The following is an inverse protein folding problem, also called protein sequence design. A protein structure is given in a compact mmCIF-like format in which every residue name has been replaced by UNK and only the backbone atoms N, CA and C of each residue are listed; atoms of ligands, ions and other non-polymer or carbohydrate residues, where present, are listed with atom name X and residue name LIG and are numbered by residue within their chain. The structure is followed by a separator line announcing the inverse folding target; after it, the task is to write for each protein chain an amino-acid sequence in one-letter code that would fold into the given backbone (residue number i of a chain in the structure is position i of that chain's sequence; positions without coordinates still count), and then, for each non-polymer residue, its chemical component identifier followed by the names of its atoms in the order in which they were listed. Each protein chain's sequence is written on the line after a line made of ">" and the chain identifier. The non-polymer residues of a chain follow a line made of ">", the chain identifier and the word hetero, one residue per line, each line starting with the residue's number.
data_IF_143500634820
#
_entry.id   IF_143500634820
#
_cell.length_a   1.000
_cell.length_b   1.000
_cell.length_c   1.000
_cell.angle_alpha   90.00
_cell.angle_beta   90.00
_cell.angle_gamma   90.00
#
_symmetry.space_group_name_H-M   'P 1'
#
loop_
_entity.id
_entity.type
_entity.pdbx_description
1 polymer ?
#
# COMPACT_ATOMS: atom_id res chain seq x y z
N UNK A 1 -5.61 -13.78 16.47
CA UNK A 1 -4.24 -13.23 14.92
C UNK A 1 -4.97 -13.08 13.81
N UNK A 2 -5.04 -11.57 13.48
CA UNK A 2 -5.72 -11.09 12.04
C UNK A 2 -4.12 -10.84 11.09
N UNK A 3 -4.15 -12.27 10.51
CA UNK A 3 -2.75 -11.84 9.10
C UNK A 3 -2.99 -11.11 7.99
N UNK A 4 -2.75 -9.39 8.29
CA UNK A 4 -2.92 -8.46 7.53
C UNK A 4 -1.46 -8.60 6.72
N UNK A 5 -1.13 -9.40 5.74
CA UNK A 5 0.09 -9.03 4.84
C UNK A 5 -0.50 -8.29 3.39
N UNK A 6 0.35 -7.32 3.19
CA UNK A 6 0.28 -6.57 1.39
C UNK A 6 2.15 -6.61 1.56
N UNK A 7 2.28 -6.09 0.36
CA UNK A 7 3.41 -6.05 -0.38
C UNK A 7 4.03 -4.46 -0.89
N UNK A 8 4.80 -3.90 -0.20
CA UNK A 8 4.91 -2.75 -0.84
C UNK A 8 6.31 -2.90 -1.45
N UNK A 9 6.02 -2.05 -2.90
CA UNK A 9 7.29 -2.55 -3.82
C UNK A 9 8.15 -1.14 -3.73
N UNK A 10 9.00 -1.19 -2.87
CA UNK A 10 10.30 0.69 -3.18
C UNK A 10 10.48 0.77 -4.29
N UNK A 11 10.82 1.68 -5.42
CA UNK A 11 11.77 1.86 -6.38
C UNK A 11 12.35 2.69 -6.38
N UNK A 12 13.83 2.89 -6.00
CA UNK A 12 14.81 3.81 -6.34
C UNK A 12 14.90 4.83 -5.30
N UNK A 13 16.29 4.99 -4.85
CA UNK A 13 17.25 5.54 -3.90
C UNK A 13 16.67 6.87 -3.81
N UNK A 14 16.95 6.96 -2.14
CA UNK A 14 17.15 8.05 -1.05
C UNK A 14 18.29 8.21 -0.63
N UNK A 15 18.98 8.83 -1.16
CA UNK A 15 20.15 9.68 -0.14
C UNK A 15 20.03 10.76 0.32
N UNK A 16 19.28 10.77 1.78
CA UNK A 16 18.88 11.68 2.29
C UNK A 16 18.00 11.60 3.84
N UNK A 17 18.18 10.64 4.36
CA UNK A 17 17.51 10.28 6.10
C UNK A 17 17.73 8.77 6.26
N UNK A 18 19.01 9.11 7.32
CA UNK A 18 18.95 7.79 8.22
C UNK A 18 18.08 6.92 8.85
N UNK A 19 18.04 5.70 8.38
CA UNK A 19 17.93 4.62 8.71
C UNK A 19 18.47 3.60 8.92
N UNK A 20 18.17 3.34 7.30
CA UNK A 20 19.70 2.13 7.14
C UNK A 20 19.91 2.43 5.50
N UNK A 21 21.47 2.93 5.92
CA UNK A 21 22.24 2.29 4.72
C UNK A 21 22.58 1.05 3.99
N UNK A 22 21.27 1.00 3.16
CA UNK A 22 22.03 -0.47 2.18
C UNK A 22 20.69 0.18 1.17
N UNK A 23 21.06 -0.53 -0.12
CA UNK A 23 20.50 -1.12 -1.51
C UNK A 23 19.21 -1.69 -1.38
N UNK A 24 18.13 -1.04 -0.40
CA UNK A 24 16.76 -2.22 -0.48
C UNK A 24 16.45 -1.24 -1.15
N UNK A 25 16.36 -2.28 -2.24
CA UNK A 25 14.99 -2.17 -3.76
C UNK A 25 13.74 -2.38 -3.52
N UNK A 26 13.17 -3.30 -2.22
CA UNK A 26 12.05 -4.36 -2.19
C UNK A 26 11.58 -4.35 -0.64
N UNK A 27 10.60 -3.35 0.06
CA UNK A 27 10.05 -3.52 1.66
C UNK A 27 8.68 -4.15 1.22
N UNK A 28 8.68 -5.39 2.19
CA UNK A 28 7.59 -5.75 1.93
C UNK A 28 6.82 -5.84 3.24
N UNK A 29 5.63 -5.40 3.68
CA UNK A 29 5.30 -4.51 4.61
C UNK A 29 3.58 -5.19 5.28
N UNK A 30 3.28 -5.16 6.25
CA UNK A 30 1.86 -5.40 6.29
C UNK A 30 0.89 -3.60 6.26
N UNK A 31 -0.26 -4.04 6.11
CA UNK A 31 -1.11 -2.92 6.61
C UNK A 31 -1.10 -1.76 7.57
N UNK A 32 -0.43 -2.27 8.41
CA UNK A 32 -0.46 -1.15 9.82
C UNK A 32 0.41 -0.17 9.48
N UNK A 33 1.92 -0.41 8.56
CA UNK A 33 2.58 -0.02 8.83
C UNK A 33 2.13 1.34 7.82
N UNK A 34 1.13 1.46 7.24
CA UNK A 34 0.44 2.51 5.93
C UNK A 34 0.20 3.43 7.35
N UNK A 35 -0.06 3.14 8.69
CA UNK A 35 -0.32 4.34 9.91
C UNK A 35 0.49 4.63 10.44
N UNK A 36 1.48 3.74 10.73
CA UNK A 36 2.75 3.58 12.08
C UNK A 36 4.20 4.68 11.44
N UNK A 37 4.26 4.69 10.18
CA UNK A 37 5.49 4.81 9.94
C UNK A 37 5.27 5.83 8.25
N UNK A 38 6.12 6.81 8.35
CA UNK A 38 6.18 7.67 6.64
C UNK A 38 6.95 7.41 5.92
N UNK A 39 7.08 6.26 5.01
CA UNK A 39 7.57 5.60 4.25
C UNK A 39 7.03 5.88 2.73
N UNK A 40 7.84 7.16 1.99
CA UNK A 40 7.36 7.29 0.98
C UNK A 40 8.31 6.59 -0.39
N UNK A 41 7.38 6.27 -1.39
CA UNK A 41 7.89 5.29 -2.28
C UNK A 41 7.44 5.95 -3.39
N UNK A 42 8.56 5.33 -4.71
CA UNK A 42 8.26 5.62 -6.00
C UNK A 42 6.74 4.68 -6.78
N UNK A 43 6.84 3.06 -6.42
CA UNK A 43 5.75 2.84 -6.22
C UNK A 43 5.11 1.75 -5.24
N UNK A 44 3.99 1.74 -4.90
CA UNK A 44 3.33 0.92 -4.14
C UNK A 44 2.12 -0.06 -5.13
N UNK A 45 2.28 -1.45 -4.00
CA UNK A 45 1.44 -2.07 -4.77
C UNK A 45 0.76 -3.28 -3.83
N UNK A 46 -0.76 -2.98 -3.67
CA UNK A 46 -1.72 -3.38 -2.75
C UNK A 46 -2.04 -4.57 -3.10
N UNK A 47 -1.17 -5.66 -3.13
CA UNK A 47 -1.22 -7.11 -3.00
C UNK A 47 -2.77 -7.75 -2.62
N UNK A 48 -3.98 -8.33 -2.77
CA UNK A 48 -4.82 -8.70 -2.11
C UNK A 48 -5.37 -7.40 -1.44
N UNK A 49 -6.76 -7.46 -1.22
CA UNK A 49 -7.72 -6.19 -0.73
C UNK A 49 -8.67 -6.40 0.54
N UNK A 50 -8.34 -7.81 0.70
CA UNK A 50 -8.66 -8.94 2.02
C UNK A 50 -7.86 -9.50 2.84
N UNK A 51 -8.31 -9.19 3.85
CA UNK A 51 -7.32 -9.76 5.28
C UNK A 51 -8.27 -11.06 5.84
N UNK A 52 -7.50 -11.90 6.40
CA UNK A 52 -8.04 -13.02 7.33
C UNK A 52 -8.66 -12.51 8.59
N UNK A 53 -9.81 -12.45 8.92
CA UNK A 53 -10.74 -12.28 10.40
C UNK A 53 -10.28 -13.31 11.62
N UNK A 54 -9.37 -13.59 12.13
CA UNK A 54 -9.37 -14.70 13.27
C UNK A 54 -10.73 -14.80 14.07
N UNK A 55 -11.75 -13.49 14.06
CA UNK A 55 -12.94 -14.01 15.07
C UNK A 55 -13.56 -14.28 14.46
N UNK A 56 -14.36 -13.83 12.94
CA UNK A 56 -15.28 -14.57 12.50
C UNK A 56 -14.46 -15.95 11.15
N UNK A 57 -13.47 -16.17 11.31
CA UNK A 57 -12.65 -16.77 10.74
C UNK A 57 -12.71 -16.95 9.32
N UNK A 58 -13.06 -16.19 8.61
CA UNK A 58 -13.58 -15.16 7.32
C UNK A 58 -12.35 -14.79 6.70
N UNK A 59 -12.23 -14.50 5.56
CA UNK A 59 -11.47 -13.14 4.51
C UNK A 59 -12.27 -12.20 4.83
N UNK A 60 -12.19 -11.27 5.07
CA UNK A 60 -13.29 -10.03 5.41
C UNK A 60 -12.14 -8.73 4.22
N UNK A 61 -13.44 -7.72 3.69
CA UNK A 61 -12.30 -6.34 2.83
C UNK A 61 -11.92 -5.65 4.00
N UNK A 62 -10.65 -4.99 3.57
CA UNK A 62 -10.05 -3.65 3.93
C UNK A 62 -11.00 -3.24 3.75
N UNK A 63 -10.82 -1.96 4.82
CA UNK A 63 -11.79 -0.66 4.92
C UNK A 63 -11.18 0.23 3.74
N UNK A 64 -11.52 1.13 2.54
CA UNK A 64 -11.30 1.97 1.82
C UNK A 64 -10.33 2.47 2.37
N UNK A 65 -10.29 2.96 3.72
CA UNK A 65 -9.41 3.92 4.25
C UNK A 65 -7.93 3.47 4.29
N UNK A 66 -7.81 1.96 4.43
CA UNK A 66 -6.98 1.33 5.11
C UNK A 66 -6.00 1.63 3.48
N UNK A 67 -6.77 1.31 2.48
CA UNK A 67 -6.43 1.13 1.00
C UNK A 67 -5.68 2.14 0.42
N UNK A 68 -6.39 3.30 0.70
CA UNK A 68 -6.59 4.74 0.36
C UNK A 68 -4.93 5.16 1.05
N UNK A 69 -4.45 5.09 2.50
CA UNK A 69 -3.21 5.22 3.54
C UNK A 69 -2.17 4.34 2.55
N UNK A 70 -2.43 3.51 2.26
CA UNK A 70 -1.34 1.75 1.35
C UNK A 70 -0.77 3.07 -0.07
N UNK A 71 -2.26 3.40 -0.40
CA UNK A 71 -1.42 4.06 -1.72
C UNK A 71 -0.95 5.28 -1.60
N UNK A 72 -1.56 5.67 -0.66
CA UNK A 72 -0.81 7.53 -0.52
C UNK A 72 0.70 7.31 0.05
N UNK A 73 0.97 6.08 0.12
CA UNK A 73 2.68 5.59 0.56
C UNK A 73 3.37 6.31 -1.23
N UNK A 74 2.78 6.00 -2.42
CA UNK A 74 2.83 6.03 -4.06
C UNK A 74 3.49 7.81 -4.17
N UNK A 75 4.03 8.27 -3.23
CA UNK A 75 4.48 9.83 -3.32
C UNK A 75 5.88 10.20 -2.70
N UNK A 76 6.48 10.83 -3.87
CA UNK A 76 7.75 11.13 -2.76
C UNK A 76 7.92 12.94 -3.81
N UNK A 77 7.38 14.11 -3.05
CA UNK A 77 7.13 15.51 -3.57
C UNK A 77 8.63 15.63 -4.11
N UNK A 78 10.10 15.29 -3.60
CA UNK A 78 11.02 15.95 -3.69
C UNK A 78 12.15 15.10 -4.37
N UNK A 79 11.36 14.14 -5.43
CA UNK A 79 12.34 12.98 -5.82
C UNK A 79 12.04 12.72 -6.87
N UNK A 80 10.13 12.73 -7.11
CA UNK A 80 9.95 11.87 -8.19
C UNK A 80 8.50 12.75 -8.81
N UNK A 81 8.33 12.87 -10.33
CA UNK A 81 7.42 13.39 -10.82
C UNK A 81 6.21 13.23 -10.45
N UNK A 82 5.82 12.10 -10.58
CA UNK A 82 5.08 11.13 -10.58
C UNK A 82 4.99 9.86 -9.38
N UNK A 83 3.94 9.01 -8.50
CA UNK A 83 3.96 8.31 -7.90
C UNK A 83 2.97 7.44 -8.53
N UNK A 84 3.29 5.95 -8.50
CA UNK A 84 2.52 4.78 -9.23
C UNK A 84 1.92 3.94 -8.05
N UNK A 85 0.81 3.90 -8.00
CA UNK A 85 0.21 2.73 -7.08
C UNK A 85 -0.35 1.68 -7.92
N UNK A 86 -0.46 0.41 -7.28
CA UNK A 86 -1.37 -0.62 -8.28
C UNK A 86 -2.06 -1.58 -7.38
N UNK A 87 -2.98 -1.72 -7.37
CA UNK A 87 -3.95 -2.48 -6.62
C UNK A 87 -4.55 -3.77 -7.26
N UNK A 88 -3.87 -4.63 -6.65
CA UNK A 88 -4.22 -6.26 -7.49
C UNK A 88 -5.31 -6.74 -6.61
N UNK A 89 -6.63 -7.01 -7.13
CA UNK A 89 -7.81 -7.12 -7.04
C UNK A 89 -8.53 -8.10 -7.30
N UNK A 90 -9.56 -8.85 -6.82
CA UNK A 90 -10.11 -10.11 -7.60
C UNK A 90 -10.96 -9.16 -8.26
N UNK A 91 -11.36 -9.47 -9.94
CA UNK A 91 -12.16 -8.97 -11.29
C UNK A 91 -13.64 -8.04 -10.89
N UNK A 92 -13.87 -9.13 -9.51
CA UNK A 92 -15.45 -8.91 -8.99
C UNK A 92 -15.56 -7.32 -8.72
N UNK A 93 -14.47 -7.00 -7.82
CA UNK A 93 -14.39 -5.82 -7.08
C UNK A 93 -13.85 -4.97 -7.97
N UNK A 94 -13.01 -5.24 -8.83
CA UNK A 94 -12.14 -3.93 -10.02
C UNK A 94 -13.08 -2.25 -9.91
N UNK A 95 -14.50 -2.60 -10.30
CA UNK A 95 -15.14 -1.52 -10.44
C UNK A 95 -15.39 -0.92 -9.47
N UNK A 96 -15.70 -1.30 -8.46
CA UNK A 96 -16.13 -0.87 -7.39
C UNK A 96 -14.41 -0.36 -6.52
N UNK A 97 -13.51 -0.63 -6.98
CA UNK A 97 -12.19 0.28 -6.75
C UNK A 97 -11.90 1.44 -7.44
N UNK A 98 -12.36 1.07 -8.44
CA UNK A 98 -12.30 2.16 -9.24
C UNK A 98 -13.05 3.10 -9.10
N UNK A 99 -14.34 3.06 -9.09
CA UNK A 99 -15.66 4.37 -8.78
C UNK A 99 -14.92 4.87 -7.46
N UNK A 100 -14.34 3.93 -6.19
CA UNK A 100 -13.74 4.98 -5.30
C UNK A 100 -12.29 5.94 -5.39
N UNK A 101 -11.98 5.19 -6.74
CA UNK A 101 -10.54 6.09 -6.94
C UNK A 101 -10.80 7.40 -7.83
N UNK A 102 -11.65 7.09 -9.04
CA UNK A 102 -11.89 8.43 -9.62
C UNK A 102 -12.98 9.22 -9.57
N UNK A 103 -14.03 9.03 -8.72
CA UNK A 103 -14.90 9.65 -7.94
C UNK A 103 -14.66 10.45 -7.02
N UNK A 104 -14.94 11.67 -7.30
CA UNK A 104 -14.54 12.57 -6.02
C UNK A 104 -15.48 12.31 -4.89
N UNK A 105 -15.71 12.38 -3.74
CA UNK A 105 -16.55 11.97 -2.73
C UNK A 105 -17.55 13.42 -2.46
#
# INVERSE_FOLDING_TARGET
>A
MTLKVFLLYFVKSMTGMTLISLCLQILIATSTLAWGVNFPAHLVIVKGTEYYDGKTRRYVDYPITDVLQMMGRADRPQYDDQGKAVILVNDIKKDFYKKFLYEPF
#
